data_IF_429474724601
#
_entry.id   IF_429474724601
#
_cell.length_a   1.000
_cell.length_b   1.000
_cell.length_c   1.000
_cell.angle_alpha   90.00
_cell.angle_beta   90.00
_cell.angle_gamma   90.00
#
_symmetry.space_group_name_H-M   'P 1'
#
loop_
_entity.id
_entity.type
_entity.pdbx_description
1 polymer ?
#
# COMPACT_ATOMS: atom_id res chain seq x y z
N UNK A 1 -2.35 -12.79 5.48
CA UNK A 1 -1.78 -11.43 5.58
C UNK A 1 -0.56 -12.01 6.74
N UNK A 2 0.18 -11.84 6.75
CA UNK A 2 1.10 -12.32 7.95
C UNK A 2 1.42 -10.79 9.19
N UNK A 3 1.42 -11.20 10.23
CA UNK A 3 1.37 -10.60 11.37
C UNK A 3 2.89 -9.65 11.61
N UNK A 4 2.75 -8.50 10.76
CA UNK A 4 4.33 -7.78 11.12
C UNK A 4 4.32 -7.17 12.01
N UNK A 5 4.99 -7.55 13.22
CA UNK A 5 4.96 -6.53 14.48
C UNK A 5 6.63 -6.01 13.86
N UNK A 6 6.42 -4.28 14.47
CA UNK A 6 7.50 -3.34 14.15
C UNK A 6 8.84 -4.03 15.21
N UNK A 7 9.76 -3.65 13.79
CA UNK A 7 10.82 -3.35 14.87
C UNK A 7 10.99 -2.33 15.92
N UNK A 8 11.90 -2.97 17.41
CA UNK A 8 12.19 -1.61 17.80
C UNK A 8 13.52 -0.62 17.18
N UNK A 9 13.15 0.83 16.55
CA UNK A 9 13.42 1.81 16.60
C UNK A 9 13.36 1.64 14.73
N UNK A 10 12.36 0.93 14.00
CA UNK A 10 11.61 1.07 12.84
C UNK A 10 11.24 2.19 12.65
N UNK A 11 11.61 2.87 11.31
CA UNK A 11 10.77 4.34 11.00
C UNK A 11 9.63 3.59 10.13
N UNK A 12 8.47 4.23 10.43
CA UNK A 12 7.72 3.87 9.74
C UNK A 12 6.37 5.18 9.43
N UNK A 13 5.88 4.96 7.96
CA UNK A 13 5.59 6.43 7.62
C UNK A 13 4.45 6.13 6.51
N UNK A 14 3.63 7.01 6.12
CA UNK A 14 2.27 6.78 5.54
C UNK A 14 0.85 7.56 6.79
N UNK A 15 0.25 7.25 6.40
CA UNK A 15 -1.42 7.79 7.13
C UNK A 15 -1.57 6.69 7.74
N UNK A 16 -1.66 5.44 7.58
CA UNK A 16 -1.62 3.85 8.96
C UNK A 16 -0.65 4.51 9.92
N UNK A 17 0.47 5.02 9.61
CA UNK A 17 1.70 4.87 10.60
C UNK A 17 1.18 6.44 11.69
N UNK A 18 0.54 7.43 11.27
CA UNK A 18 -0.15 9.03 11.77
C UNK A 18 -1.26 7.81 12.55
N UNK A 19 -1.90 7.60 11.37
CA UNK A 19 -3.35 6.91 12.52
C UNK A 19 -3.21 6.37 13.84
N UNK A 20 -2.02 5.45 13.60
CA UNK A 20 -1.97 4.11 14.96
C UNK A 20 -0.93 4.68 15.59
N UNK A 21 -0.34 6.12 15.66
CA UNK A 21 0.79 6.28 15.92
C UNK A 21 1.41 5.81 17.61
N UNK A 22 0.33 6.24 18.56
CA UNK A 22 0.59 5.79 19.69
C UNK A 22 0.86 4.05 19.93
N UNK A 23 -0.01 3.47 19.51
CA UNK A 23 0.65 1.82 19.47
C UNK A 23 1.39 1.53 19.33
N UNK A 24 1.85 2.30 17.68
CA UNK A 24 2.93 1.82 16.73
C UNK A 24 4.69 2.10 18.06
N UNK A 25 5.05 3.63 18.50
CA UNK A 25 5.48 4.08 19.36
C UNK A 25 5.83 3.12 20.48
N UNK A 26 4.54 2.70 20.91
CA UNK A 26 4.54 1.93 22.34
C UNK A 26 5.11 0.99 21.89
N UNK A 27 5.13 -0.02 20.87
CA UNK A 27 6.05 -1.16 19.79
C UNK A 27 7.13 -0.75 19.75
N UNK A 28 7.95 0.57 20.22
CA UNK A 28 9.20 0.87 19.49
C UNK A 28 9.26 1.76 18.36
N UNK A 29 8.41 1.66 18.00
CA UNK A 29 8.65 2.14 16.32
C UNK A 29 8.92 3.76 16.32
N UNK A 30 9.30 4.71 15.38
CA UNK A 30 9.88 5.79 15.11
C UNK A 30 8.90 6.44 14.13
N UNK A 31 8.10 7.35 14.47
CA UNK A 31 6.96 8.00 13.31
C UNK A 31 7.15 9.55 13.46
N UNK A 32 7.76 9.95 12.16
CA UNK A 32 8.07 11.30 11.80
C UNK A 32 6.75 11.92 12.41
N UNK A 33 6.98 13.64 12.42
CA UNK A 33 5.96 14.17 12.84
C UNK A 33 4.55 14.76 11.74
N UNK A 34 3.55 14.92 11.74
CA UNK A 34 2.27 14.47 10.30
C UNK A 34 2.58 15.07 9.80
N UNK A 35 3.34 16.04 9.40
CA UNK A 35 3.62 16.99 8.50
C UNK A 35 4.55 16.78 7.79
N UNK A 36 5.75 15.50 7.94
CA UNK A 36 6.56 15.39 7.10
C UNK A 36 6.29 14.98 6.00
N UNK A 37 7.12 15.00 4.66
CA UNK A 37 7.12 14.58 3.20
C UNK A 37 7.62 13.06 3.13
N UNK A 38 8.02 12.52 4.26
CA UNK A 38 7.88 11.04 3.71
C UNK A 38 6.51 10.30 4.64
N UNK A 39 5.62 11.17 4.85
CA UNK A 39 4.64 10.60 4.43
C UNK A 39 3.74 10.24 3.38
N UNK A 40 4.07 11.21 2.62
CA UNK A 40 3.46 11.24 1.19
C UNK A 40 4.11 10.49 0.18
N UNK A 41 3.21 9.15 -0.39
CA UNK A 41 3.93 9.02 -1.37
C UNK A 41 3.77 9.67 -3.04
N UNK A 42 4.95 9.61 -3.60
CA UNK A 42 5.21 10.22 -4.62
C UNK A 42 5.61 8.93 -5.92
N UNK A 43 4.77 9.37 -6.86
CA UNK A 43 5.04 8.20 -8.17
C UNK A 43 6.32 8.12 -8.98
N UNK A 44 6.96 9.23 -8.69
CA UNK A 44 8.26 9.58 -9.30
C UNK A 44 9.29 8.56 -9.08
N UNK A 45 8.93 8.00 -7.48
CA UNK A 45 9.93 7.41 -6.66
C UNK A 45 8.74 5.62 -7.42
N UNK A 46 8.27 5.05 -7.40
CA UNK A 46 7.96 3.63 -8.00
C UNK A 46 8.62 3.93 -9.13
N UNK A 47 8.37 4.93 -10.66
CA UNK A 47 9.31 4.47 -11.59
C UNK A 47 10.69 4.38 -11.26
N UNK A 48 11.06 5.38 -10.85
CA UNK A 48 12.73 5.07 -10.63
C UNK A 48 12.96 3.72 -9.85
N UNK A 49 12.45 3.36 -8.89
CA UNK A 49 12.54 1.70 -8.34
C UNK A 49 12.46 0.44 -9.38
N UNK A 50 11.44 0.94 -10.11
CA UNK A 50 10.77 -0.46 -11.09
C UNK A 50 12.18 -0.60 -12.35
N UNK A 51 12.45 -1.88 -11.90
CA UNK A 51 14.10 -2.09 -13.08
C UNK A 51 13.66 -3.05 -14.03
N UNK A 52 12.27 -3.54 -14.22
CA UNK A 52 11.59 -4.64 -15.04
C UNK A 52 10.37 -3.97 -15.25
N UNK A 53 10.26 -3.88 -17.03
CA UNK A 53 8.36 -3.37 -17.37
C UNK A 53 8.49 -4.17 -18.52
N UNK A 54 7.22 -4.78 -18.73
CA UNK A 54 6.57 -5.07 -20.00
C UNK A 54 5.89 -4.14 -20.43
N UNK A 55 5.27 -4.91 -21.80
CA UNK A 55 4.33 -4.18 -22.25
C UNK A 55 3.16 -3.73 -21.76
N UNK A 56 2.04 -2.80 -22.02
CA UNK A 56 1.29 -1.97 -21.38
C UNK A 56 -0.16 -3.01 -21.52
N UNK A 57 0.05 -3.50 -22.66
CA UNK A 57 -1.13 -4.31 -23.16
C UNK A 57 -0.93 -5.92 -22.10
N UNK A 58 0.02 -6.42 -21.60
CA UNK A 58 0.33 -7.63 -21.00
C UNK A 58 -0.17 -7.22 -19.46
N UNK A 59 -0.44 -6.27 -19.43
CA UNK A 59 -0.84 -5.26 -17.75
C UNK A 59 -2.56 -6.30 -17.70
N UNK A 60 -2.90 -7.61 -16.91
CA UNK A 60 -4.29 -7.87 -17.05
C UNK A 60 -4.46 -7.08 -15.20
N UNK A 61 -5.89 -6.58 -15.18
CA UNK A 61 -6.75 -5.90 -14.44
C UNK A 61 -6.91 -7.14 -13.61
N UNK A 62 -6.79 -6.90 -11.75
CA UNK A 62 -7.40 -8.02 -10.92
C UNK A 62 -8.86 -8.04 -10.83
N UNK A 63 -9.89 -8.27 -11.06
CA UNK A 63 -11.28 -7.74 -11.06
C UNK A 63 -11.68 -8.69 -9.16
N UNK A 64 -11.53 -7.67 -8.47
CA UNK A 64 -12.10 -8.59 -7.00
C UNK A 64 -13.57 -8.48 -6.89
N UNK A 65 -14.24 -8.05 -7.75
CA UNK A 65 -15.85 -7.96 -8.00
C UNK A 65 -15.96 -9.14 -8.74
N UNK A 66 -17.26 -9.40 -9.05
CA UNK A 66 -17.99 -10.71 -9.95
C UNK A 66 -18.63 -9.52 -10.85
N UNK A 67 -18.38 -9.93 -12.16
CA UNK A 67 -19.58 -9.16 -12.92
C UNK A 67 -20.86 -9.04 -12.21
N UNK A 68 -21.69 -7.63 -12.42
CA UNK A 68 -22.91 -8.02 -12.54
C UNK A 68 -23.70 -8.30 -13.25
N UNK A 69 -23.23 -9.09 -14.42
CA UNK A 69 -24.00 -9.77 -15.24
C UNK A 69 -24.17 -11.25 -15.16
N UNK A 70 -25.09 -11.60 -14.36
CA UNK A 70 -25.83 -12.87 -14.66
C UNK A 70 -26.42 -13.01 -16.13
N UNK A 71 -25.85 -14.34 -16.73
CA UNK A 71 -26.46 -14.71 -17.98
C UNK A 71 -27.58 -15.18 -17.64
N UNK A 72 -28.35 -13.96 -18.73
CA UNK A 72 -29.85 -13.99 -18.83
C UNK A 72 -29.31 -15.06 -20.42
N UNK A 73 -29.45 -16.15 -20.37
CA UNK A 73 -29.45 -17.12 -21.50
C UNK A 73 -31.10 -17.65 -21.74
N UNK A 74 -31.78 -17.27 -22.61
CA UNK A 74 -33.06 -17.05 -23.23
C UNK A 74 -33.08 -18.61 -23.22
N UNK A 75 -34.53 -19.66 -22.91
CA UNK A 75 -34.58 -20.57 -23.22
C UNK A 75 -34.85 -21.05 -24.52
#
# INVERSE_FOLDING_TARGET
PGELAPGAGELLVGDGAVRYRALLEQAGATIPPDGDEAHRPRARFHAALARDYGLAEQVEPLYLRRPDADRTLPS
#
